data_IF_907543586709
#
_entry.id   IF_907543586709
#
_cell.length_a   1.000
_cell.length_b   1.000
_cell.length_c   1.000
_cell.angle_alpha   90.00
_cell.angle_beta   90.00
_cell.angle_gamma   90.00
#
_symmetry.space_group_name_H-M   'P 1'
#
loop_
_entity.id
_entity.type
_entity.pdbx_description
1 polymer ?
#
# COMPACT_ATOMS: atom_id res chain seq x y z
N UNK A 1 -2.28 -33.75 -18.05
CA UNK A 1 -3.42 -32.63 -17.73
C UNK A 1 -3.30 -31.55 -16.79
N UNK A 2 -4.10 -31.75 -15.71
CA UNK A 2 -4.13 -31.04 -14.56
C UNK A 2 -2.73 -29.92 -13.97
N UNK A 3 -1.85 -30.37 -13.85
CA UNK A 3 -0.78 -29.85 -13.49
C UNK A 3 -0.18 -29.23 -14.40
N UNK A 4 -0.47 -29.03 -15.51
CA UNK A 4 0.05 -28.07 -16.24
C UNK A 4 -1.33 -27.17 -16.74
N UNK A 5 -2.64 -27.18 -16.43
CA UNK A 5 -3.14 -26.30 -16.43
C UNK A 5 -3.18 -25.30 -15.32
N UNK A 6 -2.95 -25.95 -14.07
CA UNK A 6 -2.42 -25.04 -12.69
C UNK A 6 -1.34 -24.35 -13.03
N UNK A 7 -0.28 -24.79 -13.56
CA UNK A 7 0.87 -23.76 -13.59
C UNK A 7 0.57 -22.58 -14.63
N UNK A 8 0.07 -22.83 -15.44
CA UNK A 8 -0.45 -21.71 -16.43
C UNK A 8 -1.46 -20.68 -15.84
N UNK A 9 -2.02 -21.79 -15.09
CA UNK A 9 -3.48 -20.27 -14.87
C UNK A 9 -2.83 -19.71 -13.72
N UNK A 10 -1.75 -20.35 -12.86
CA UNK A 10 -1.09 -19.28 -11.71
C UNK A 10 -0.17 -18.35 -12.37
N UNK A 11 0.58 -18.88 -13.35
CA UNK A 11 1.33 -17.81 -13.96
C UNK A 11 0.62 -16.73 -14.78
N UNK A 12 -0.70 -16.94 -15.15
CA UNK A 12 -1.83 -15.79 -15.69
C UNK A 12 -2.24 -14.86 -14.59
N UNK A 13 -2.55 -15.49 -13.72
CA UNK A 13 -2.92 -14.45 -12.89
C UNK A 13 -1.21 -13.69 -11.77
N UNK A 14 -0.26 -14.38 -11.92
CA UNK A 14 0.96 -13.77 -11.26
C UNK A 14 1.21 -13.00 -12.57
N UNK A 15 1.70 -13.17 -14.14
CA UNK A 15 1.85 -12.05 -15.31
C UNK A 15 0.64 -10.93 -14.93
N UNK A 16 -0.58 -10.71 -14.88
CA UNK A 16 -1.70 -10.07 -14.70
C UNK A 16 -1.45 -8.58 -13.51
N UNK A 17 -0.81 -9.69 -12.44
CA UNK A 17 -0.69 -8.58 -11.32
C UNK A 17 0.20 -7.69 -11.11
N UNK A 18 1.72 -8.89 -12.21
CA UNK A 18 3.04 -8.19 -12.51
C UNK A 18 2.74 -6.87 -13.50
N UNK A 19 2.25 -7.15 -14.22
CA UNK A 19 1.98 -5.79 -15.51
C UNK A 19 1.02 -4.82 -15.11
N UNK A 20 -0.07 -5.10 -14.55
CA UNK A 20 -0.72 -3.83 -13.19
C UNK A 20 0.18 -3.47 -12.21
N UNK A 21 0.85 -3.80 -11.34
CA UNK A 21 1.63 -4.09 -10.38
C UNK A 21 3.05 -2.59 -11.31
N UNK A 22 3.48 -3.15 -12.08
CA UNK A 22 4.65 -2.36 -12.83
C UNK A 22 4.02 -0.88 -13.83
N UNK A 23 2.70 -0.83 -13.94
CA UNK A 23 2.14 0.29 -14.79
C UNK A 23 1.76 0.95 -13.56
N UNK A 24 1.28 0.86 -12.28
CA UNK A 24 1.25 1.87 -11.11
C UNK A 24 2.31 2.16 -10.44
N UNK A 25 3.37 1.07 -10.21
CA UNK A 25 5.06 1.88 -10.02
C UNK A 25 5.28 2.99 -10.63
N UNK A 26 5.30 2.08 -12.22
CA UNK A 26 5.72 4.10 -12.89
C UNK A 26 5.18 4.98 -12.77
N UNK A 27 4.06 4.91 -12.69
CA UNK A 27 3.00 5.96 -12.30
C UNK A 27 3.64 6.61 -10.56
N UNK A 28 3.72 6.21 -9.63
CA UNK A 28 4.42 6.28 -8.48
C UNK A 28 5.74 6.58 -8.36
N UNK A 29 6.28 5.95 -9.53
CA UNK A 29 7.91 6.89 -9.38
C UNK A 29 7.63 8.23 -9.86
N UNK A 30 6.84 8.03 -11.53
CA UNK A 30 6.78 9.38 -11.81
C UNK A 30 6.48 10.39 -10.73
N UNK A 31 5.46 10.10 -10.07
CA UNK A 31 4.70 11.13 -9.68
C UNK A 31 5.91 11.81 -8.02
N UNK A 32 6.93 10.19 -7.37
CA UNK A 32 7.08 10.65 -6.44
C UNK A 32 8.65 11.89 -6.62
N UNK A 33 8.57 11.55 -8.46
CA UNK A 33 10.21 11.89 -8.59
C UNK A 33 9.99 13.48 -8.90
N UNK A 34 8.48 13.78 -9.84
CA UNK A 34 7.75 15.15 -9.67
C UNK A 34 7.82 15.88 -8.51
N UNK A 35 7.37 15.35 -7.61
CA UNK A 35 7.42 16.19 -6.15
C UNK A 35 8.86 16.39 -5.86
N UNK A 36 10.12 16.58 -6.24
CA UNK A 36 11.25 16.75 -5.62
C UNK A 36 11.50 18.26 -6.58
N UNK A 37 10.71 18.49 -7.38
CA UNK A 37 10.81 20.02 -7.79
C UNK A 37 12.24 19.59 -9.12
N UNK A 38 12.31 21.27 -10.02
CA UNK A 38 12.84 21.30 -10.80
C UNK A 38 12.40 20.84 -12.18
N UNK A 39 13.88 20.40 -13.19
CA UNK A 39 13.46 19.32 -14.08
C UNK A 39 12.81 18.48 -13.93
N UNK A 40 12.54 17.69 -13.04
CA UNK A 40 11.82 16.61 -12.93
C UNK A 40 10.65 16.51 -12.48
N UNK A 41 10.03 18.12 -12.28
CA UNK A 41 8.25 18.51 -12.57
C UNK A 41 7.52 17.85 -13.80
N UNK A 42 8.66 17.79 -14.66
CA UNK A 42 8.35 17.68 -16.33
C UNK A 42 8.00 15.92 -16.39
N UNK A 43 7.98 14.45 -15.37
CA UNK A 43 7.83 13.53 -14.92
C UNK A 43 6.54 13.30 -14.58
N UNK A 44 5.86 14.50 -13.89
CA UNK A 44 4.16 14.70 -13.57
C UNK A 44 3.17 14.77 -14.78
N UNK A 45 4.15 14.81 -16.37
CA UNK A 45 3.40 15.11 -17.43
C UNK A 45 3.17 13.08 -18.01
N UNK A 46 1.84 13.17 -17.98
CA UNK A 46 1.99 11.96 -18.58
C UNK A 46 2.05 11.89 -20.38
N UNK A 47 2.56 12.57 -20.75
CA UNK A 47 2.84 12.62 -22.16
C UNK A 47 3.69 13.07 -22.45
N UNK A 48 5.03 12.92 -21.72
CA UNK A 48 6.29 12.97 -21.81
C UNK A 48 7.12 11.33 -21.74
N UNK A 49 6.98 11.18 -23.19
CA UNK A 49 7.37 10.15 -23.98
C UNK A 49 8.74 9.66 -22.80
N UNK A 50 9.41 10.15 -23.18
CA UNK A 50 10.85 10.00 -22.46
C UNK A 50 11.21 9.47 -21.38
N UNK A 51 10.71 10.62 -19.99
CA UNK A 51 10.35 10.26 -18.85
C UNK A 51 9.34 9.29 -18.56
N UNK A 52 8.48 8.38 -19.22
CA UNK A 52 7.61 7.86 -19.29
C UNK A 52 8.17 6.24 -19.41
N UNK A 53 9.31 6.09 -20.62
CA UNK A 53 10.25 4.88 -20.63
C UNK A 53 11.08 4.97 -20.02
N UNK A 54 11.81 5.97 -19.73
CA UNK A 54 13.03 6.17 -18.28
C UNK A 54 12.38 5.15 -17.05
N UNK A 55 11.18 5.71 -16.43
CA UNK A 55 10.43 5.20 -15.20
C UNK A 55 9.77 4.20 -15.63
N UNK A 56 9.56 3.72 -17.25
CA UNK A 56 9.52 2.14 -16.86
C UNK A 56 10.38 0.74 -17.36
N UNK A 57 11.52 1.77 -17.43
CA UNK A 57 13.27 0.99 -17.78
C UNK A 57 14.06 0.81 -16.07
N UNK A 58 13.47 1.77 -15.56
CA UNK A 58 13.89 1.71 -14.27
C UNK A 58 12.86 0.31 -13.43
N UNK A 59 11.70 0.63 -13.47
CA UNK A 59 10.83 -0.33 -12.42
C UNK A 59 11.24 -1.63 -13.04
N UNK A 60 11.44 -1.88 -14.66
CA UNK A 60 11.52 -3.37 -15.03
C UNK A 60 13.00 -3.79 -14.88
N UNK A 61 13.88 -2.82 -14.29
CA UNK A 61 14.81 -3.57 -13.90
C UNK A 61 14.82 -3.21 -12.62
N UNK A 62 13.53 -2.41 -11.68
CA UNK A 62 14.21 -3.23 -9.87
C UNK A 62 12.99 -4.82 -10.15
N UNK A 63 12.37 -4.87 -10.84
CA UNK A 63 11.48 -6.23 -10.83
C UNK A 63 12.41 -6.97 -11.52
N UNK A 64 13.46 -7.24 -12.44
CA UNK A 64 14.66 -7.94 -12.62
C UNK A 64 15.25 -8.14 -11.84
N UNK A 65 16.13 -7.04 -10.85
CA UNK A 65 16.61 -7.44 -9.86
C UNK A 65 16.29 -8.06 -8.49
N UNK A 66 14.90 -8.11 -8.45
CA UNK A 66 14.11 -8.69 -7.42
C UNK A 66 14.07 -10.53 -7.83
N UNK A 67 14.03 -10.74 -8.90
CA UNK A 67 13.67 -11.97 -9.43
C UNK A 67 15.47 -12.47 -9.22
N UNK A 68 16.24 -11.88 -9.78
CA UNK A 68 17.75 -11.81 -9.78
C UNK A 68 18.24 -12.34 -8.30
N UNK A 69 17.54 -11.53 -7.65
CA UNK A 69 17.59 -11.96 -6.29
C UNK A 69 17.36 -13.38 -5.84
N UNK A 70 15.58 -13.50 -6.24
CA UNK A 70 15.53 -14.75 -5.93
C UNK A 70 15.56 -16.10 -6.17
N UNK A 71 16.31 -15.97 -7.44
CA UNK A 71 16.94 -17.04 -8.08
C UNK A 71 18.35 -17.58 -7.05
N UNK A 72 19.11 -16.59 -7.33
CA UNK A 72 20.71 -16.68 -6.92
C UNK A 72 20.68 -16.97 -5.57
N UNK A 73 19.96 -16.08 -4.39
CA UNK A 73 20.10 -16.33 -3.20
C UNK A 73 18.87 -17.66 -2.62
N UNK A 74 19.57 -18.52 -2.42
CA UNK A 74 18.17 -19.45 -2.17
C UNK A 74 18.21 -19.31 -0.75
N UNK A 75 18.83 -18.87 0.21
CA UNK A 75 18.39 -18.35 1.71
C UNK A 75 17.86 -16.91 1.75
N UNK A 76 17.85 -16.35 1.22
CA UNK A 76 17.73 -15.17 0.74
C UNK A 76 16.30 -14.14 0.43
N UNK A 77 16.03 -14.96 -0.77
CA UNK A 77 15.31 -14.84 -1.92
C UNK A 77 14.33 -14.50 -0.59
N UNK A 78 13.06 -15.43 -1.59
CA UNK A 78 11.51 -15.70 -1.29
C UNK A 78 11.42 -15.37 0.31
N UNK A 79 12.56 -16.49 0.88
CA UNK A 79 12.52 -16.88 2.46
C UNK A 79 12.72 -15.70 3.43
N UNK A 80 13.56 -14.76 3.04
CA UNK A 80 13.94 -13.28 3.76
C UNK A 80 12.46 -12.17 3.29
N UNK A 81 11.86 -12.37 1.99
CA UNK A 81 11.18 -11.82 1.38
C UNK A 81 9.92 -11.64 2.75
N UNK A 82 9.42 -12.87 2.58
CA UNK A 82 7.42 -13.87 3.00
C UNK A 82 7.40 -12.35 4.70
N UNK A 83 8.67 -12.67 5.38
CA UNK A 83 8.14 -11.70 6.89
C UNK A 83 8.33 -10.41 6.66
N UNK A 84 8.91 -9.59 5.29
CA UNK A 84 8.91 -8.13 4.85
C UNK A 84 7.44 -7.92 4.39
N UNK A 85 7.23 -8.74 3.44
CA UNK A 85 5.74 -8.53 3.10
C UNK A 85 4.45 -8.62 3.74
N UNK A 86 4.54 -9.21 4.97
CA UNK A 86 3.87 -9.34 6.11
C UNK A 86 3.87 -7.81 7.00
N UNK A 87 5.08 -7.39 7.01
CA UNK A 87 4.73 -6.20 7.97
C UNK A 87 4.83 -5.01 6.61
N UNK A 88 4.98 -5.10 5.60
CA UNK A 88 4.61 -4.10 4.58
C UNK A 88 3.28 -4.01 4.59
N UNK A 89 2.69 -4.70 4.61
CA UNK A 89 0.99 -5.32 4.32
C UNK A 89 0.55 -4.69 5.33
N UNK A 90 0.50 -4.67 6.56
CA UNK A 90 0.66 -4.15 7.99
C UNK A 90 0.32 -2.35 7.80
N UNK A 91 1.56 -2.01 7.14
CA UNK A 91 2.02 -0.53 7.37
C UNK A 91 0.89 0.08 6.32
N UNK A 92 1.09 -0.66 5.05
CA UNK A 92 -0.23 0.23 4.13
C UNK A 92 -1.43 0.13 4.80
N UNK A 93 -1.70 -1.17 5.81
CA UNK A 93 -3.49 -1.08 6.04
C UNK A 93 -3.28 0.52 6.82
N UNK A 94 -1.94 0.31 8.10
CA UNK A 94 -2.46 1.58 8.53
C UNK A 94 -2.08 2.99 8.16
N UNK A 95 -1.77 3.31 7.05
CA UNK A 95 -1.62 4.34 6.37
C UNK A 95 -3.45 4.70 5.22
N UNK A 96 -3.68 3.39 5.07
CA UNK A 96 -4.86 3.19 4.47
C UNK A 96 -6.22 3.44 5.21
N UNK A 97 -5.95 2.90 6.75
CA UNK A 97 -6.80 3.66 7.62
C UNK A 97 -6.43 4.61 8.21
N UNK A 98 -5.76 5.19 8.54
CA UNK A 98 -5.43 7.05 9.00
C UNK A 98 -5.64 7.57 7.40
N UNK A 99 -5.85 7.74 6.39
CA UNK A 99 -6.47 8.00 5.48
C UNK A 99 -8.26 8.28 5.49
N UNK A 100 -8.67 7.15 5.58
CA UNK A 100 -10.04 6.51 5.67
C UNK A 100 -10.41 7.38 7.06
N UNK A 101 -9.83 7.50 7.88
CA UNK A 101 -9.86 8.30 9.39
C UNK A 101 -10.33 9.75 8.99
N UNK A 102 -8.76 10.48 8.37
CA UNK A 102 -9.17 11.61 8.25
C UNK A 102 -10.09 12.14 7.45
N UNK A 103 -10.40 10.99 6.36
CA UNK A 103 -11.21 11.27 5.45
C UNK A 103 -13.15 11.42 5.71
N UNK A 104 -13.21 10.68 6.56
CA UNK A 104 -14.57 10.37 7.81
C UNK A 104 -14.79 11.90 8.33
N UNK A 105 -13.81 12.14 9.10
CA UNK A 105 -13.99 13.48 9.85
C UNK A 105 -13.76 14.51 9.04
N UNK A 106 -13.40 15.07 7.80
CA UNK A 106 -13.16 15.59 6.94
C UNK A 106 -15.01 15.99 6.15
N UNK A 107 -15.78 15.38 6.00
CA UNK A 107 -16.94 14.92 5.86
C UNK A 107 -17.62 15.30 6.96
N UNK A 108 -17.33 15.62 8.05
CA UNK A 108 -18.42 16.09 9.19
C UNK A 108 -19.00 14.49 9.79
N UNK A 109 -18.42 13.90 9.93
CA UNK A 109 -19.15 12.16 10.72
C UNK A 109 -18.42 12.01 11.48
N UNK A 110 -17.80 12.72 12.59
CA UNK A 110 -16.82 13.18 13.44
C UNK A 110 -17.47 11.67 14.44
N UNK A 111 -19.09 11.52 14.56
CA UNK A 111 -19.39 10.55 15.14
C UNK A 111 -19.03 8.89 14.92
N UNK A 112 -18.57 8.96 13.63
CA UNK A 112 -18.76 7.28 13.23
C UNK A 112 -16.93 7.70 13.15
N UNK A 113 -16.49 8.26 13.26
CA UNK A 113 -14.45 8.12 13.33
C UNK A 113 -14.61 7.01 14.08
N UNK A 114 -15.01 6.80 15.14
CA UNK A 114 -14.07 5.56 15.86
C UNK A 114 -14.60 4.04 14.74
N UNK A 115 -15.50 4.03 13.74
CA UNK A 115 -15.56 3.06 12.78
C UNK A 115 -13.75 2.34 12.06
N UNK A 116 -13.20 3.14 11.83
CA UNK A 116 -11.89 3.41 11.08
C UNK A 116 -10.71 3.07 12.46
N UNK A 117 -11.29 3.97 13.01
CA UNK A 117 -10.64 4.71 14.32
C UNK A 117 -10.04 3.23 15.28
N UNK A 118 -10.83 2.62 15.65
CA UNK A 118 -10.40 1.45 16.29
C UNK A 118 -9.69 0.66 15.62
N UNK A 119 -9.65 -0.01 14.63
CA UNK A 119 -8.94 -1.02 13.22
C UNK A 119 -7.68 -0.08 13.63
N UNK A 120 -7.49 1.12 12.93
CA UNK A 120 -6.30 1.88 13.29
C UNK A 120 -5.21 1.75 14.20
N UNK A 121 -5.95 1.91 15.46
CA UNK A 121 -5.29 2.16 16.55
C UNK A 121 -4.85 0.53 17.23
N UNK A 122 -5.47 -0.46 16.45
CA UNK A 122 -5.54 -1.58 17.16
C UNK A 122 -4.11 -1.82 15.88
N UNK A 123 -4.14 -1.91 14.62
CA UNK A 123 -3.65 -2.38 13.95
C UNK A 123 -1.78 -1.77 13.77
N UNK A 124 -2.22 -0.26 14.29
CA UNK A 124 -0.69 0.68 14.65
C UNK A 124 -0.05 0.16 15.98
N UNK A 125 -0.96 -0.39 17.05
CA UNK A 125 -0.54 -0.57 18.30
C UNK A 125 0.62 -2.21 18.10
N UNK A 126 -0.32 -3.57 16.91
CA UNK A 126 0.48 -4.49 17.34
C UNK A 126 1.67 -4.55 15.86
N UNK A 127 1.40 -3.29 14.71
CA UNK A 127 2.83 -3.43 13.98
C UNK A 127 3.45 -2.40 14.66
N UNK A 128 3.51 -1.27 15.02
CA UNK A 128 5.17 -0.81 15.62
C UNK A 128 5.10 -1.78 16.90
N UNK A 129 4.32 -2.42 17.56
CA UNK A 129 5.12 -3.35 18.76
C UNK A 129 5.64 -4.26 18.31
N UNK A 130 5.58 -4.96 17.17
CA UNK A 130 6.80 -5.56 15.94
C UNK A 130 7.50 -5.26 15.53
N UNK A 131 7.50 -4.41 14.76
CA UNK A 131 8.55 -3.61 14.27
C UNK A 131 9.54 -2.84 15.43
N UNK A 132 9.23 -2.91 16.41
CA UNK A 132 10.38 -2.13 17.25
C UNK A 132 11.15 -3.55 17.83
N UNK A 133 10.12 -4.87 18.32
CA UNK A 133 10.98 -6.18 18.80
C UNK A 133 11.90 -6.30 17.28
N UNK A 134 11.27 -6.11 15.91
CA UNK A 134 12.41 -6.67 15.24
C UNK A 134 13.56 -6.20 14.85
N UNK A 135 13.53 -4.31 15.69
CA UNK A 135 14.43 -3.57 15.58
C UNK A 135 15.55 -3.58 16.32
N UNK A 136 14.80 -3.93 17.51
CA UNK A 136 15.66 -3.86 19.04
C UNK A 136 15.86 -4.74 19.70
N UNK A 137 15.33 -6.05 19.69
CA UNK A 137 15.13 -7.40 20.21
C UNK A 137 16.94 -7.73 20.50
N UNK A 138 17.17 -8.03 21.36
CA UNK A 138 18.03 -8.68 21.78
C UNK A 138 18.24 -10.09 21.52
N UNK A 139 17.05 -10.99 21.26
CA UNK A 139 17.01 -12.27 20.76
C UNK A 139 17.29 -12.39 19.35
N UNK A 140 18.34 -13.10 18.84
CA UNK A 140 18.71 -13.40 17.29
C UNK A 140 17.39 -13.88 16.70
N UNK A 141 16.71 -14.07 17.20
CA UNK A 141 15.41 -14.76 16.53
C UNK A 141 14.37 -14.09 15.80
N UNK A 142 14.50 -13.20 16.72
CA UNK A 142 13.58 -11.72 16.81
C UNK A 142 14.15 -10.65 15.99
N UNK A 143 15.55 -10.22 16.34
CA UNK A 143 15.89 -8.67 15.92
C UNK A 143 16.86 -8.79 15.03
N UNK A 144 16.54 -8.37 13.99
CA UNK A 144 17.86 -8.21 12.23
C UNK A 144 18.87 -7.93 12.54
N UNK A 145 18.99 -7.00 13.63
CA UNK A 145 20.59 -6.57 13.79
C UNK A 145 21.30 -7.46 14.79
N UNK A 146 20.85 -7.71 15.64
CA UNK A 146 20.77 -9.18 16.33
C UNK A 146 21.75 -10.34 15.87
N UNK A 147 20.84 -10.61 14.89
CA UNK A 147 20.81 -11.70 13.95
C UNK A 147 22.00 -10.95 12.76
N UNK A 148 22.30 -10.34 12.36
CA UNK A 148 22.94 -9.40 11.52
C UNK A 148 24.48 -9.78 12.41
N UNK A 149 24.60 -8.91 13.94
CA UNK A 149 26.10 -8.74 14.18
C UNK A 149 26.86 -10.14 14.79
N UNK A 150 26.06 -11.08 14.49
CA UNK A 150 26.10 -12.84 15.26
C UNK A 150 26.73 -13.47 13.91
N UNK A 151 26.12 -13.47 12.57
CA UNK A 151 26.75 -13.49 11.28
C UNK A 151 27.87 -12.89 10.96
N UNK A 152 27.92 -12.09 11.19
CA UNK A 152 28.90 -10.75 11.37
C UNK A 152 30.38 -11.89 12.27
N UNK A 153 30.33 -11.41 13.19
CA UNK A 153 31.37 -12.01 14.11
C UNK A 153 31.43 -13.57 14.18
N UNK A 154 30.46 -14.48 13.22
CA UNK A 154 30.75 -15.76 12.50
C UNK A 154 31.73 -15.74 11.73
N UNK A 155 31.63 -14.88 10.29
CA UNK A 155 32.23 -14.72 9.55
C UNK A 155 33.59 -13.96 10.03
N UNK A 156 33.88 -13.62 10.78
CA UNK A 156 35.35 -12.72 11.45
C UNK A 156 36.05 -13.81 12.71
N UNK A 157 35.20 -14.51 12.81
CA UNK A 157 35.81 -16.08 13.64
C UNK A 157 36.26 -16.71 12.77
N UNK A 158 36.25 -16.34 11.18
CA UNK A 158 36.90 -17.58 10.21
C UNK A 158 35.60 -19.10 10.15
N UNK A 159 34.17 -18.80 10.67
CA UNK A 159 33.27 -19.66 10.68
C UNK A 159 32.90 -19.45 8.48
N UNK A 160 33.00 -20.58 8.23
CA UNK A 160 32.05 -20.98 6.30
C UNK A 160 30.73 -21.11 6.84
N UNK A 161 30.29 -21.74 8.10
CA UNK A 161 28.68 -22.30 8.26
C UNK A 161 28.65 -21.87 9.83
N UNK A 162 27.25 -21.12 9.97
CA UNK A 162 26.45 -20.35 11.11
C UNK A 162 24.84 -20.39 11.09
N UNK A 163 24.65 -20.79 12.06
CA UNK A 163 22.72 -20.71 12.03
C UNK A 163 22.03 -21.46 10.42
N UNK A 164 21.71 -20.66 9.98
CA UNK A 164 20.93 -21.45 8.64
C UNK A 164 22.01 -21.00 7.26
N UNK A 165 23.15 -20.63 7.69
CA UNK A 165 23.92 -20.86 6.68
C UNK A 165 25.16 -21.88 5.93
N UNK A 166 25.23 -22.73 5.38
CA UNK A 166 25.92 -23.90 5.39
C UNK A 166 27.50 -23.33 4.26
N UNK A 167 27.30 -22.49 3.70
CA UNK A 167 28.73 -21.95 3.16
C UNK A 167 28.94 -20.67 3.54
N UNK A 168 30.12 -20.66 3.02
CA UNK A 168 30.60 -18.75 3.11
C UNK A 168 29.56 -18.00 2.48
N UNK A 169 29.45 -18.18 1.17
CA UNK A 169 28.71 -17.60 0.23
C UNK A 169 27.03 -16.87 0.80
N UNK A 170 26.52 -18.21 1.22
CA UNK A 170 25.33 -18.22 2.01
C UNK A 170 25.74 -17.07 3.30
N UNK A 171 26.82 -17.18 4.26
CA UNK A 171 26.77 -16.12 4.98
C UNK A 171 27.05 -14.76 5.06
N UNK A 172 27.49 -14.49 3.85
CA UNK A 172 27.66 -12.96 3.28
C UNK A 172 25.85 -12.66 2.89
N UNK A 173 25.23 -13.45 2.08
CA UNK A 173 23.97 -13.41 2.01
C UNK A 173 23.30 -13.04 2.70
N UNK A 174 23.02 -13.57 4.01
CA UNK A 174 22.71 -13.52 5.24
C UNK A 174 22.99 -12.41 6.22
N UNK A 175 23.97 -11.83 5.97
CA UNK A 175 24.73 -11.06 6.72
C UNK A 175 24.24 -9.37 5.47
N UNK A 176 23.94 -9.52 4.47
CA UNK A 176 23.30 -8.75 3.48
C UNK A 176 22.00 -8.49 3.59
N UNK A 177 21.48 -9.42 3.68
CA UNK A 177 19.48 -9.50 3.43
C UNK A 177 18.83 -8.85 5.54
N UNK A 178 20.13 -9.46 6.23
CA UNK A 178 19.48 -9.36 7.70
C UNK A 178 19.61 -7.48 8.00
N UNK A 179 21.01 -6.92 7.11
CA UNK A 179 21.14 -5.47 7.06
C UNK A 179 19.85 -4.81 6.53
N UNK A 180 20.07 -4.91 5.44
CA UNK A 180 18.31 -4.76 4.38
C UNK A 180 17.10 -4.85 5.04
N UNK A 181 16.75 -5.61 5.58
CA UNK A 181 15.99 -6.18 6.52
C UNK A 181 15.48 -4.91 7.85
N UNK A 182 16.72 -4.76 7.96
CA UNK A 182 16.77 -4.28 9.16
C UNK A 182 16.44 -2.31 9.32
N UNK A 183 17.22 -2.21 7.77
CA UNK A 183 16.97 -0.75 7.46
C UNK A 183 15.77 -0.12 6.75
N UNK A 184 15.50 -1.29 5.98
CA UNK A 184 13.90 -1.22 5.21
C UNK A 184 12.90 -0.65 6.35
N UNK A 185 12.93 -2.06 7.60
CA UNK A 185 12.00 -1.83 9.08
C UNK A 185 11.76 -0.44 9.38
N UNK A 186 12.87 -0.14 9.57
CA UNK A 186 13.40 1.42 10.18
C UNK A 186 12.55 2.33 9.08
N UNK A 187 12.97 2.17 8.00
CA UNK A 187 12.35 3.68 7.01
C UNK A 187 10.71 3.53 6.94
N UNK A 188 10.35 2.21 6.87
CA UNK A 188 8.84 1.95 6.33
C UNK A 188 7.81 2.10 8.07
N UNK A 189 8.96 1.95 9.64
CA UNK A 189 8.42 2.45 10.35
C UNK A 189 8.11 3.96 11.13
N UNK A 190 9.07 4.85 10.30
CA UNK A 190 9.14 5.56 10.18
C UNK A 190 8.43 6.63 9.04
N UNK A 191 8.33 6.23 7.73
CA UNK A 191 6.90 6.56 7.15
C UNK A 191 5.90 6.52 7.25
N UNK A 192 5.07 5.29 8.68
CA UNK A 192 3.98 5.07 8.54
C UNK A 192 3.60 6.24 9.96
N UNK A 193 4.61 6.32 10.68
CA UNK A 193 4.97 7.30 12.32
C UNK A 193 4.37 8.70 11.71
N UNK A 194 5.09 8.88 10.31
CA UNK A 194 4.88 10.43 9.82
C UNK A 194 3.89 10.73 8.94
N UNK A 195 3.06 9.44 8.06
CA UNK A 195 1.66 9.54 8.05
C UNK A 195 1.11 9.89 8.53
N UNK A 196 0.70 9.49 10.05
CA UNK A 196 -0.51 9.34 10.73
C UNK A 196 -0.19 10.16 11.56
N UNK A 197 0.72 10.94 12.02
CA UNK A 197 0.83 12.33 12.26
C UNK A 197 0.20 13.21 11.71
N UNK A 198 0.77 13.47 10.36
CA UNK A 198 0.36 14.27 9.47
C UNK A 198 -1.66 14.32 9.39
N UNK A 199 -1.77 12.57 9.53
CA UNK A 199 -3.49 12.63 9.14
C UNK A 199 -3.90 13.28 10.76
N UNK A 200 -3.52 12.70 11.59
CA UNK A 200 -3.93 13.54 13.26
C UNK A 200 -4.00 14.99 13.11
N UNK A 201 -2.96 15.79 12.33
CA UNK A 201 -3.08 17.20 11.90
C UNK A 201 -4.16 17.58 11.49
N UNK A 202 -4.36 16.71 10.50
CA UNK A 202 -5.31 17.01 9.59
C UNK A 202 -6.33 17.11 9.98
N UNK A 203 -7.14 15.70 10.81
CA UNK A 203 -8.00 15.88 11.36
C UNK A 203 -8.68 16.86 12.42
N UNK A 204 -7.45 17.12 13.27
CA UNK A 204 -7.68 18.32 14.35
C UNK A 204 -7.75 19.59 13.81
N UNK A 205 -6.93 19.76 12.18
CA UNK A 205 -7.31 21.22 11.44
C UNK A 205 -8.95 20.80 11.37
N UNK A 206 -9.28 19.85 10.55
CA UNK A 206 -10.73 19.90 10.40
C UNK A 206 -11.49 19.58 11.11
N UNK A 207 -11.15 19.42 12.41
CA UNK A 207 -12.31 19.84 13.95
C UNK A 207 -12.49 21.02 13.94
N UNK A 208 -11.08 21.93 14.07
CA UNK A 208 -11.53 23.33 14.12
C UNK A 208 -11.52 24.39 13.49
N UNK A 209 -12.66 23.82 12.10
CA UNK A 209 -13.20 24.39 11.27
C UNK A 209 -11.97 25.10 9.59
N UNK A 210 -10.61 24.69 10.33
CA UNK A 210 -10.05 24.98 9.28
C UNK A 210 -9.10 24.07 8.55
N UNK A 211 -10.18 23.27 7.99
CA UNK A 211 -9.78 22.05 6.92
C UNK A 211 -10.26 22.86 5.65
N UNK A 212 -9.38 22.60 4.87
CA UNK A 212 -9.45 22.10 2.74
C UNK A 212 -10.65 21.80 3.13
N UNK A 213 -11.72 21.99 1.71
CA UNK A 213 -12.75 21.62 1.51
C UNK A 213 -12.44 20.32 1.00
N UNK A 214 -13.41 19.64 0.78
CA UNK A 214 -13.22 18.43 -0.33
C UNK A 214 -13.36 18.48 -1.77
N UNK A 215 -12.60 17.84 -2.55
CA UNK A 215 -12.66 18.17 -3.97
C UNK A 215 -14.00 16.69 -4.42
N UNK A 216 -15.06 16.49 -3.58
CA UNK A 216 -15.88 15.69 -4.18
C UNK A 216 -17.10 16.51 -4.75
N UNK A 217 -17.23 16.26 -5.73
CA UNK A 217 -18.14 16.59 -6.95
C UNK A 217 -19.97 16.89 -5.95
N UNK A 218 -20.67 17.82 -5.79
CA UNK A 218 -21.54 18.13 -5.40
C UNK A 218 -22.66 16.97 -5.28
N UNK A 219 -22.91 16.81 -4.58
CA UNK A 219 -23.99 15.11 -4.30
C UNK A 219 -25.22 15.13 -5.20
N UNK A 220 -25.08 14.83 -6.65
CA UNK A 220 -26.26 15.44 -7.71
C UNK A 220 -27.25 14.10 -7.27
N UNK A 221 -28.46 14.11 -6.99
CA UNK A 221 -29.56 13.28 -6.83
C UNK A 221 -29.89 11.99 -8.25
N UNK A 222 -30.03 11.01 -7.72
CA UNK A 222 -29.84 9.68 -8.56
C UNK A 222 -30.97 10.27 -9.52
N UNK A 223 -31.53 10.14 -10.49
CA UNK A 223 -32.48 9.78 -11.62
C UNK A 223 -32.72 8.43 -11.65
N UNK A 224 -32.79 7.81 -10.77
CA UNK A 224 -32.86 6.30 -10.56
C UNK A 224 -34.10 6.28 -9.56
N UNK A 225 -34.76 5.54 -9.33
CA UNK A 225 -35.79 5.07 -7.86
C UNK A 225 -34.44 3.80 -7.86
N UNK A 226 -34.27 3.83 -6.28
CA UNK A 226 -33.72 2.70 -5.71
C UNK A 226 -34.94 2.31 -4.76
N UNK A 227 -35.01 1.16 -4.75
CA UNK A 227 -35.60 0.75 -3.04
C UNK A 227 -35.40 0.68 -1.91
N UNK A 228 -35.67 0.97 -0.81
CA UNK A 228 -35.30 1.75 0.29
C UNK A 228 -34.44 0.44 0.64
N UNK A 229 -34.43 -1.09 0.29
CA UNK A 229 -33.59 -2.51 1.26
C UNK A 229 -33.62 -3.06 -0.38
N UNK A 230 -32.90 -3.84 0.21
CA UNK A 230 -31.95 -5.15 -0.99
C UNK A 230 -32.95 -5.94 -1.61
N UNK A 231 -34.23 -6.21 -0.57
CA UNK A 231 -35.79 -6.66 -1.92
C UNK A 231 -36.32 -5.52 -1.86
N UNK A 232 -37.45 -5.41 -3.17
CA UNK A 232 -38.28 -4.28 -3.57
C UNK A 232 -39.62 -4.92 -2.84
N UNK A 233 -40.27 -4.33 -2.18
CA UNK A 233 -41.63 -4.47 -1.73
C UNK A 233 -42.42 -4.46 -3.22
N UNK A 234 -43.57 -4.88 -2.96
CA UNK A 234 -44.57 -5.00 -3.98
C UNK A 234 -45.12 -3.54 -4.41
N UNK A 235 -45.13 -2.39 -3.31
CA UNK A 235 -45.50 -1.14 -3.43
C UNK A 235 -44.14 -0.72 -4.52
N UNK A 236 -43.25 -0.22 -3.84
CA UNK A 236 -42.03 -0.19 -4.64
C UNK A 236 -41.45 -0.26 -5.60
N UNK A 237 -41.82 -2.39 -6.18
CA UNK A 237 -42.01 -2.72 -7.69
C UNK A 237 -42.60 -1.87 -8.60
N UNK A 238 -43.97 -1.12 -7.91
CA UNK A 238 -45.08 -1.29 -8.62
C UNK A 238 -44.57 0.66 -8.94
N UNK A 239 -43.90 0.99 -8.11
CA UNK A 239 -43.71 2.93 -8.10
C UNK A 239 -42.55 2.67 -9.31
N UNK A 240 -41.47 1.61 -9.01
CA UNK A 240 -40.49 1.47 -10.40
C UNK A 240 -40.99 1.45 -11.80
N UNK A 241 -41.97 0.52 -11.52
CA UNK A 241 -42.51 0.37 -12.62
C UNK A 241 -43.54 1.94 -13.86
N UNK A 242 -44.01 2.62 -12.85
CA UNK A 242 -44.35 3.76 -13.10
C UNK A 242 -43.26 4.49 -13.22
N UNK A 243 -42.52 4.77 -12.33
CA UNK A 243 -40.92 5.37 -12.98
C UNK A 243 -40.28 5.23 -14.44
N UNK A 244 -40.67 3.62 -14.66
CA UNK A 244 -39.51 3.26 -15.77
C UNK A 244 -40.55 3.79 -17.14
N UNK A 245 -41.87 4.26 -17.17
CA UNK A 245 -43.04 4.49 -17.93
C UNK A 245 -42.46 5.80 -18.25
N UNK A 246 -41.84 6.59 -17.02
CA UNK A 246 -41.29 8.12 -17.78
C UNK A 246 -40.64 8.39 -18.77
N UNK A 247 -41.30 9.59 -19.49
CA UNK A 247 -39.99 9.70 -20.75
C UNK A 247 -38.54 10.20 -19.91
N UNK A 248 -38.13 9.85 -20.47
CA UNK A 248 -36.53 10.27 -20.19
C UNK A 248 -36.25 11.29 -20.42
N UNK A 249 -36.12 12.39 -18.98
CA UNK A 249 -35.99 14.01 -19.36
C UNK A 249 -34.70 13.93 -19.62
N UNK A 250 -33.94 14.68 -21.37
CA UNK A 250 -32.86 15.05 -21.43
C UNK A 250 -32.49 16.62 -21.21
N UNK A 251 -32.93 16.95 -20.22
CA UNK A 251 -32.70 18.33 -19.31
C UNK A 251 -30.83 17.86 -18.12
N UNK A 252 -30.32 18.54 -19.12
CA UNK A 252 -29.18 19.22 -17.94
C UNK A 252 -29.61 19.74 -16.73
N UNK A 253 -29.30 18.45 -15.62
CA UNK A 253 -29.09 19.29 -14.20
C UNK A 253 -28.85 20.63 -14.35
N UNK A 254 -29.71 21.64 -13.59
CA UNK A 254 -29.57 22.80 -13.36
C UNK A 254 -29.09 22.74 -12.07
N UNK A 255 -27.44 22.43 -11.85
CA UNK A 255 -26.92 23.11 -10.55
C UNK A 255 -27.76 23.88 -10.28
N UNK A 256 -27.83 23.69 -8.86
CA UNK A 256 -28.96 24.64 -7.78
C UNK A 256 -27.73 25.13 -7.11
N UNK A 257 -27.00 25.99 -7.58
CA UNK A 257 -26.13 27.35 -6.98
C UNK A 257 -27.18 27.91 -6.11
N UNK A 258 -26.91 28.25 -5.07
CA UNK A 258 -27.66 29.08 -3.75
C UNK A 258 -27.97 28.38 -3.18
N UNK A 259 -27.77 28.19 -1.61
CA UNK A 259 -28.40 28.69 -0.57
C UNK A 259 -27.32 28.38 0.31
#
# INVERSE_FOLDING_TARGET
>A
FWYHFAIMFEALFILTTVDAGTRVARFMLSDGLGNLGGPLKKLQNPSWRVGAWICSVIVVAAWGSILLMGVTDPLGGINTLFPLFGIANQLLAAIALTVVTVVVIKRGLLKWAWIPGIPLLWDLTVTMTASWQKIFSGDPKVGYWTQHYQYVAAKDAGKTAFGAAKNAGQLDAVIRNTFIQGTLSIVFAALVVIVFVAGVIMALKAIRGGGRPLTEDEPVPSRLFAPSGLIPTKTEREVQKQWDALPKSHARSVGTGAH
#
